data_IF_887970823367
#
_entry.id   IF_887970823367
#
_cell.length_a   1.000
_cell.length_b   1.000
_cell.length_c   1.000
_cell.angle_alpha   90.00
_cell.angle_beta   90.00
_cell.angle_gamma   90.00
#
_symmetry.space_group_name_H-M   'P 1'
#
loop_
_entity.id
_entity.type
_entity.pdbx_description
1 polymer ?
#
# COMPACT_ATOMS: atom_id res chain seq x y z
N UNK A 1 -20.79 2.95 -8.59
CA UNK A 1 -20.20 1.73 -9.79
C UNK A 1 -20.01 0.84 -9.76
N UNK A 2 -19.58 -0.39 -10.76
CA UNK A 2 -19.91 -1.44 -10.89
C UNK A 2 -18.58 -1.98 -9.46
N UNK A 3 -18.84 -2.66 -8.06
CA UNK A 3 -17.94 -2.59 -7.32
C UNK A 3 -17.35 -3.94 -7.37
N UNK A 4 -16.41 -5.00 -7.05
CA UNK A 4 -15.55 -6.29 -7.00
C UNK A 4 -14.94 -6.07 -5.86
N UNK A 5 -15.60 -6.90 -4.93
CA UNK A 5 -14.99 -7.46 -3.18
C UNK A 5 -13.83 -8.77 -3.97
N UNK A 6 -12.73 -8.36 -3.23
CA UNK A 6 -11.31 -9.11 -3.09
C UNK A 6 -11.23 -9.81 -2.16
N UNK A 7 -11.58 -9.70 -1.29
CA UNK A 7 -11.75 -10.11 0.60
C UNK A 7 -12.83 -9.35 0.85
N UNK A 8 -13.51 -10.45 1.73
CA UNK A 8 -14.58 -10.20 2.83
C UNK A 8 -14.36 -11.16 4.01
N UNK A 9 -14.31 -10.42 5.45
CA UNK A 9 -14.79 -11.40 6.22
C UNK A 9 -15.64 -11.20 7.50
N UNK A 10 -17.07 -11.76 7.34
CA UNK A 10 -17.64 -11.03 8.79
C UNK A 10 -17.82 -12.38 9.82
N UNK A 11 -17.82 -11.46 11.16
CA UNK A 11 -17.91 -12.59 12.16
C UNK A 11 -18.16 -11.82 13.39
N UNK A 12 -18.97 -12.21 14.36
CA UNK A 12 -18.74 -11.76 15.67
C UNK A 12 -17.64 -12.28 16.66
N UNK A 13 -16.77 -10.80 17.23
CA UNK A 13 -15.63 -10.90 17.61
C UNK A 13 -15.70 -10.20 19.07
N UNK A 14 -15.06 -10.52 19.97
CA UNK A 14 -14.84 -9.83 20.61
C UNK A 14 -13.68 -8.64 20.53
N UNK A 15 -14.17 -7.36 21.50
CA UNK A 15 -13.37 -6.21 21.83
C UNK A 15 -11.36 -6.48 21.46
N UNK A 16 -11.22 -7.76 22.44
CA UNK A 16 -9.95 -7.97 21.97
C UNK A 16 -9.30 -8.73 21.04
N UNK A 17 -10.09 -8.89 20.27
CA UNK A 17 -9.64 -10.03 18.89
C UNK A 17 -9.90 -8.72 17.26
N UNK A 18 -10.83 -7.87 17.71
CA UNK A 18 -10.91 -6.66 17.02
C UNK A 18 -9.56 -5.71 16.71
N UNK A 19 -9.40 -5.77 18.41
CA UNK A 19 -7.82 -5.19 18.27
C UNK A 19 -6.90 -5.67 18.20
N UNK A 20 -6.36 -6.87 17.66
CA UNK A 20 -5.49 -7.60 17.65
C UNK A 20 -5.57 -7.45 15.93
N UNK A 21 -6.75 -7.79 15.62
CA UNK A 21 -6.64 -7.20 14.12
C UNK A 21 -6.48 -6.00 13.44
N UNK A 22 -7.10 -5.25 13.65
CA UNK A 22 -6.71 -3.50 13.52
C UNK A 22 -5.18 -3.25 13.84
N UNK A 23 -4.43 -4.18 15.36
CA UNK A 23 -2.68 -3.53 15.14
C UNK A 23 -2.10 -4.63 13.99
N UNK A 24 -2.25 -5.69 13.47
CA UNK A 24 -1.70 -6.26 12.81
C UNK A 24 -2.20 -5.19 11.37
N UNK A 25 -3.28 -4.86 11.44
CA UNK A 25 -3.57 -4.33 9.63
C UNK A 25 -2.45 -2.92 9.91
N UNK A 26 -2.01 -2.00 10.79
CA UNK A 26 -1.32 -0.86 11.60
C UNK A 26 -0.03 -1.66 11.44
N UNK A 27 0.82 -2.48 11.84
CA UNK A 27 1.85 -3.06 11.29
C UNK A 27 2.04 -3.04 10.33
N UNK A 28 1.51 -3.87 9.42
CA UNK A 28 1.76 -3.69 7.87
C UNK A 28 1.46 -2.91 7.31
N UNK A 29 0.83 -1.90 7.59
CA UNK A 29 0.60 -0.58 6.99
C UNK A 29 1.79 0.66 7.66
N UNK A 30 2.63 -0.14 8.25
CA UNK A 30 3.84 0.70 9.55
C UNK A 30 4.93 0.30 8.50
N UNK A 31 5.19 -0.96 7.57
CA UNK A 31 6.42 -1.67 7.41
C UNK A 31 6.53 -1.15 5.91
N UNK A 32 5.37 -0.34 5.28
CA UNK A 32 5.63 0.70 4.15
C UNK A 32 5.92 -0.64 2.76
N UNK A 33 5.46 -1.98 3.09
CA UNK A 33 5.40 -3.05 1.94
C UNK A 33 4.13 -4.01 2.02
N UNK A 34 4.20 -5.29 1.24
CA UNK A 34 3.04 -5.53 0.79
C UNK A 34 2.17 -5.92 2.60
N UNK A 35 0.77 -5.96 2.02
CA UNK A 35 -0.23 -6.17 3.13
C UNK A 35 -1.09 -7.14 2.82
N UNK A 36 -1.00 -8.55 3.34
CA UNK A 36 -1.36 -9.68 3.41
C UNK A 36 -2.67 -9.59 4.59
N UNK A 37 -3.66 -9.84 4.00
CA UNK A 37 -5.44 -10.17 4.89
C UNK A 37 -5.53 -11.77 4.47
N UNK A 38 -5.66 -12.24 5.63
CA UNK A 38 -6.10 -13.42 5.71
C UNK A 38 -7.62 -13.84 6.64
N UNK A 39 -8.24 -14.64 5.83
CA UNK A 39 -9.53 -15.16 6.54
C UNK A 39 -9.57 -16.43 6.59
N UNK A 40 -10.22 -17.54 7.18
CA UNK A 40 -10.52 -18.90 6.66
C UNK A 40 -9.46 -19.57 5.81
N UNK A 41 -9.83 -19.82 4.41
CA UNK A 41 -9.21 -20.12 3.27
C UNK A 41 -9.04 -19.04 2.42
N UNK A 42 -9.27 -17.72 2.30
CA UNK A 42 -8.97 -16.73 2.39
C UNK A 42 -7.68 -15.99 2.53
N UNK A 43 -6.98 -15.62 1.55
CA UNK A 43 -5.87 -14.46 1.40
C UNK A 43 -5.87 -13.91 0.32
N UNK A 44 -5.61 -12.52 0.83
CA UNK A 44 -5.10 -10.89 -0.27
C UNK A 44 -4.21 -10.85 0.23
N UNK A 45 -3.19 -10.48 -1.18
CA UNK A 45 -2.20 -9.09 -0.72
C UNK A 45 -2.13 -8.28 -1.74
N UNK A 46 -2.46 -6.85 -0.96
CA UNK A 46 -2.25 -5.60 -1.37
C UNK A 46 -1.44 -4.78 -0.82
N UNK A 47 -0.79 -3.61 -1.72
CA UNK A 47 0.18 -3.22 -2.11
C UNK A 47 -0.33 -1.42 -1.59
N UNK A 48 -0.59 -0.79 -0.47
CA UNK A 48 -0.89 0.41 -0.45
C UNK A 48 0.10 1.37 -0.72
N UNK A 49 -0.31 2.76 -1.69
CA UNK A 49 1.05 3.76 -1.66
C UNK A 49 1.37 4.01 -0.38
N UNK A 50 2.51 4.89 -0.31
CA UNK A 50 2.93 5.61 0.97
C UNK A 50 1.95 6.78 1.61
N UNK A 51 1.15 7.13 1.10
CA UNK A 51 -0.25 8.23 1.18
C UNK A 51 -1.51 7.98 0.81
N UNK A 52 -2.27 7.00 1.26
CA UNK A 52 -3.86 6.43 1.18
C UNK A 52 -4.46 7.40 1.71
N UNK A 53 -5.68 7.53 1.23
CA UNK A 53 -6.85 8.38 2.07
C UNK A 53 -7.39 7.47 2.75
N UNK A 54 -7.67 8.55 4.04
CA UNK A 54 -7.71 7.33 5.36
C UNK A 54 -9.80 8.07 5.68
N UNK A 55 -10.25 7.27 5.99
CA UNK A 55 -11.78 8.01 6.30
C UNK A 55 -12.47 7.13 7.24
N UNK A 56 -13.29 7.58 8.43
CA UNK A 56 -13.17 7.30 9.63
C UNK A 56 -14.47 7.53 10.08
N UNK A 57 -15.66 6.47 9.93
CA UNK A 57 -17.50 7.02 10.04
C UNK A 57 -17.72 6.04 11.15
N UNK A 58 -18.81 6.96 12.00
CA UNK A 58 -19.78 6.30 13.07
C UNK A 58 -20.93 6.64 12.51
N UNK A 59 -21.89 5.45 12.06
CA UNK A 59 -23.49 5.48 11.67
C UNK A 59 -24.18 4.92 12.87
N UNK A 60 -25.43 5.51 12.69
CA UNK A 60 -26.43 4.40 13.33
C UNK A 60 -27.12 4.01 11.94
N UNK A 61 -27.29 2.73 12.22
CA UNK A 61 -28.14 2.31 10.98
C UNK A 61 -29.38 1.94 11.74
N UNK A 62 -30.62 2.29 11.13
CA UNK A 62 -32.36 1.87 11.52
C UNK A 62 -32.60 1.03 10.44
N UNK A 63 -32.79 -0.11 11.06
CA UNK A 63 -33.74 -1.33 9.60
C UNK A 63 -35.18 -0.83 9.61
N UNK A 64 -34.95 -0.54 8.41
CA UNK A 64 -36.20 -0.08 7.38
C UNK A 64 -36.64 -1.43 6.87
N UNK A 65 -36.94 -2.09 7.78
CA UNK A 65 -37.18 -3.62 6.74
C UNK A 65 -39.01 -3.53 6.65
N UNK A 66 -39.36 -2.81 6.22
CA UNK A 66 -40.73 -3.15 5.24
C UNK A 66 -40.79 -2.97 4.01
N UNK A 67 -40.31 -4.03 2.87
CA UNK A 67 -40.46 -3.48 1.11
C UNK A 67 -41.61 -3.35 0.91
N UNK A 68 -43.01 -3.48 2.08
CA UNK A 68 -44.41 -2.61 2.00
C UNK A 68 -44.94 -1.37 2.48
N UNK A 69 -44.09 -0.74 2.64
CA UNK A 69 -43.90 0.55 3.40
C UNK A 69 -44.89 0.34 4.43
N UNK A 70 -45.56 0.11 4.89
CA UNK A 70 -46.66 -0.26 5.91
C UNK A 70 -46.07 -0.42 7.66
N UNK A 71 -45.52 0.38 8.10
CA UNK A 71 -45.47 0.44 10.04
C UNK A 71 -45.20 2.09 9.77
N UNK A 72 -46.49 2.21 10.79
CA UNK A 72 -46.25 3.51 11.41
C UNK A 72 -45.74 3.24 12.89
N UNK A 73 -44.31 3.21 13.23
CA UNK A 73 -43.63 2.48 14.28
C UNK A 73 -42.30 3.03 14.37
N UNK A 74 -41.43 3.25 15.48
CA UNK A 74 -40.60 3.05 15.91
C UNK A 74 -39.96 2.07 15.45
N UNK A 75 -38.27 2.35 14.01
CA UNK A 75 -37.38 1.10 13.95
C UNK A 75 -37.19 0.16 14.88
N UNK A 76 -37.32 -0.83 14.81
CA UNK A 76 -37.91 -2.40 15.72
C UNK A 76 -36.44 -2.48 16.08
N UNK A 77 -35.14 -2.19 15.21
CA UNK A 77 -33.79 -2.48 15.52
C UNK A 77 -32.76 -1.36 14.78
N UNK A 78 -32.25 -0.97 15.82
CA UNK A 78 -30.92 0.36 15.45
C UNK A 78 -29.20 -0.58 16.05
N UNK A 79 -28.88 -0.51 14.53
CA UNK A 79 -27.13 -0.73 14.66
C UNK A 79 -26.60 0.18 15.11
N UNK A 80 -25.27 0.00 15.42
CA UNK A 80 -24.35 1.12 15.33
C UNK A 80 -23.12 0.67 14.78
N UNK A 81 -22.51 1.01 14.07
CA UNK A 81 -21.02 0.58 13.05
C UNK A 81 -19.93 1.40 13.14
N UNK A 82 -19.00 1.18 12.86
CA UNK A 82 -18.22 2.18 13.00
C UNK A 82 -17.32 1.28 11.58
N UNK A 83 -17.12 2.45 10.65
CA UNK A 83 -16.06 2.46 9.35
C UNK A 83 -15.08 2.93 9.18
N UNK A 84 -14.10 2.19 8.59
CA UNK A 84 -12.52 2.70 8.55
C UNK A 84 -11.90 1.92 7.33
N UNK A 85 -11.72 2.61 6.23
CA UNK A 85 -11.69 2.93 5.06
C UNK A 85 -10.44 3.57 4.26
N UNK A 86 -9.53 2.82 3.91
CA UNK A 86 -8.39 2.89 3.39
C UNK A 86 -8.17 3.03 1.74
N UNK A 87 -8.08 4.37 1.01
CA UNK A 87 -8.63 4.13 -0.87
C UNK A 87 -7.24 4.46 -1.10
N UNK A 88 -7.19 4.09 -2.51
CA UNK A 88 -5.72 4.54 -3.49
C UNK A 88 -6.23 3.85 -4.64
N UNK A 89 -5.32 4.67 -5.76
CA UNK A 89 -6.01 4.05 -7.03
C UNK A 89 -4.84 3.01 -7.40
N UNK A 90 -5.39 2.25 -8.01
CA UNK A 90 -4.22 0.96 -8.47
C UNK A 90 -3.46 1.35 -9.76
N UNK A 91 -3.74 2.35 -10.28
CA UNK A 91 -3.36 2.92 -11.67
C UNK A 91 -1.89 3.55 -11.67
N UNK A 92 -1.50 3.86 -10.20
CA UNK A 92 -0.21 4.77 -9.73
C UNK A 92 0.89 3.42 -9.37
N UNK A 93 1.38 3.13 -10.18
CA UNK A 93 2.60 2.46 -9.57
C UNK A 93 3.66 3.32 -10.31
N UNK A 94 4.05 3.61 -9.17
CA UNK A 94 5.49 4.76 -9.29
C UNK A 94 6.78 3.79 -9.85
N UNK A 95 6.84 4.87 -10.93
CA UNK A 95 8.18 4.29 -11.76
C UNK A 95 9.34 4.42 -10.76
N UNK A 96 9.96 3.92 -10.21
CA UNK A 96 11.41 3.29 -10.27
C UNK A 96 11.88 4.31 -10.99
N UNK A 97 12.39 5.66 -10.58
CA UNK A 97 13.83 6.47 -10.59
C UNK A 97 15.12 5.70 -10.80
N UNK A 98 15.74 4.73 -11.61
CA UNK A 98 16.59 4.35 -11.50
C UNK A 98 17.70 5.93 -12.13
N UNK A 99 17.93 6.23 -11.10
CA UNK A 99 19.27 7.51 -11.09
C UNK A 99 20.77 6.59 -10.95
N UNK A 100 20.70 6.61 -12.29
CA UNK A 100 22.34 6.14 -12.31
C UNK A 100 23.16 6.67 -13.43
N UNK A 101 23.91 7.78 -12.94
CA UNK A 101 25.56 8.43 -13.19
C UNK A 101 25.26 8.58 -15.33
N UNK A 102 25.18 10.03 -15.44
CA UNK A 102 25.83 10.42 -16.32
C UNK A 102 27.39 10.23 -15.93
N UNK A 103 28.05 9.35 -16.90
CA UNK A 103 29.71 9.72 -16.72
C UNK A 103 29.64 10.66 -17.94
N UNK A 104 30.17 12.12 -17.38
CA UNK A 104 30.59 13.16 -18.34
C UNK A 104 31.59 12.16 -18.83
N UNK A 105 31.92 11.43 -20.59
CA UNK A 105 32.54 11.53 -21.25
C UNK A 105 32.88 12.54 -21.53
N UNK A 106 34.44 13.19 -21.55
CA UNK A 106 35.00 14.25 -21.82
C UNK A 106 35.52 13.61 -23.21
N UNK A 107 35.10 13.61 -24.41
CA UNK A 107 36.48 13.86 -25.51
C UNK A 107 37.12 15.04 -25.66
N UNK A 108 37.91 14.61 -26.29
CA UNK A 108 38.78 14.90 -27.28
C UNK A 108 40.46 15.76 -27.36
N UNK A 109 41.45 14.73 -27.82
CA UNK A 109 42.13 14.96 -29.11
C UNK A 109 43.73 16.09 -28.59
N UNK A 110 45.08 14.98 -28.28
CA UNK A 110 45.94 15.00 -29.11
C UNK A 110 46.97 16.39 -29.49
N UNK A 111 48.35 15.89 -29.31
CA UNK A 111 49.51 16.67 -29.32
C UNK A 111 50.81 16.16 -28.27
N UNK A 112 51.58 15.74 -28.35
CA UNK A 112 52.71 15.82 -29.80
C UNK A 112 54.17 15.56 -29.37
N UNK A 113 54.98 15.25 -29.53
CA UNK A 113 56.29 14.95 -29.60
C UNK A 113 56.72 14.72 -27.98
N UNK A 114 58.18 14.26 -28.08
CA UNK A 114 59.27 13.17 -29.03
C UNK A 114 60.68 12.71 -27.55
N UNK A 115 61.46 12.11 -28.05
CA UNK A 115 62.50 11.91 -27.76
C UNK A 115 62.79 11.05 -26.90
N UNK A 116 63.57 9.97 -26.59
CA UNK A 116 64.80 8.89 -25.57
C UNK A 116 65.43 9.14 -24.66
N UNK A 117 65.36 8.57 -23.76
CA UNK A 117 66.83 8.30 -24.11
C UNK A 117 66.91 6.91 -23.17
N UNK A 118 67.86 5.97 -23.16
CA UNK A 118 68.38 4.71 -22.49
C UNK A 118 68.52 4.61 -21.18
N UNK A 119 68.33 3.07 -20.89
CA UNK A 119 69.76 3.21 -19.90
C UNK A 119 68.97 1.96 -18.90
N UNK A 120 68.74 0.32 -18.89
CA UNK A 120 69.60 -0.55 -17.57
C UNK A 120 69.30 -0.16 -16.66
N UNK A 121 68.94 -1.35 -15.68
CA UNK A 121 69.78 -1.65 -14.83
C UNK A 121 68.89 -3.11 -14.13
N UNK A 122 69.29 -4.01 -13.82
CA UNK A 122 68.88 -4.85 -13.41
C UNK A 122 69.32 -4.40 -11.23
N UNK A 123 67.91 -5.42 -10.68
CA UNK A 123 68.73 -5.37 -9.36
C UNK A 123 67.56 -5.63 -7.83
N UNK A 124 66.91 -7.30 -7.44
CA UNK A 124 66.77 -7.59 -6.33
C UNK A 124 65.30 -7.59 -5.95
#
# INVERSE_FOLDING_TARGET
MPEETLFEFESPQTRAEIAGRLRSLADGLNNGGPLTLTADDQSVTVTPPDSPEFELEVEREWDDEDEDGTKDGEPDEVSTEIEIEIEWSESDKTAETDSEADTNTASDSEDGDEDADAGECRGR
#
